data_IF_623604027790
#
_entry.id   IF_623604027790
#
_cell.length_a   1.000
_cell.length_b   1.000
_cell.length_c   1.000
_cell.angle_alpha   90.00
_cell.angle_beta   90.00
_cell.angle_gamma   90.00
#
_symmetry.space_group_name_H-M   'P 1'
#
loop_
_entity.id
_entity.type
_entity.pdbx_description
1 polymer ?
#
# COMPACT_ATOMS: atom_id res chain seq x y z
N UNK A 1 -5.30 -1.31 -27.76
CA UNK A 1 -5.73 -0.20 -27.42
C UNK A 1 -6.05 -0.02 -26.26
N UNK A 2 -5.33 0.81 -25.61
CA UNK A 2 -5.26 0.74 -24.29
C UNK A 2 -6.60 2.13 -23.64
N UNK A 3 -6.83 2.96 -24.83
CA UNK A 3 -7.53 4.23 -24.55
C UNK A 3 -8.90 3.95 -24.09
N UNK A 4 -9.35 3.05 -23.61
CA UNK A 4 -10.93 2.63 -23.15
C UNK A 4 -10.82 2.30 -21.89
N UNK A 5 -9.27 2.06 -21.14
CA UNK A 5 -9.40 1.46 -19.56
C UNK A 5 -9.60 2.93 -18.87
N UNK A 6 -11.20 2.99 -18.83
CA UNK A 6 -11.71 3.91 -17.74
C UNK A 6 -11.68 3.58 -16.34
N UNK A 7 -11.47 3.12 -15.95
CA UNK A 7 -11.24 2.46 -14.56
C UNK A 7 -10.16 2.18 -13.97
N UNK A 8 -9.11 3.13 -13.71
CA UNK A 8 -8.05 3.11 -13.04
C UNK A 8 -9.03 3.38 -12.00
N UNK A 9 -8.94 2.31 -10.90
CA UNK A 9 -9.74 2.57 -9.50
C UNK A 9 -9.48 3.41 -8.64
N UNK A 10 -10.43 4.16 -8.45
CA UNK A 10 -10.03 5.98 -7.84
C UNK A 10 -9.95 5.40 -6.24
N UNK A 11 -8.60 5.54 -5.59
CA UNK A 11 -8.73 5.36 -4.44
C UNK A 11 -8.92 6.74 -3.96
N UNK A 12 -9.65 6.79 -2.87
CA UNK A 12 -9.71 8.33 -1.58
C UNK A 12 -9.41 7.89 -0.49
N UNK A 13 -8.82 9.03 0.08
CA UNK A 13 -8.59 9.06 1.70
C UNK A 13 -9.85 9.57 2.10
N UNK A 14 -10.64 9.92 3.53
CA UNK A 14 -10.67 10.43 4.36
C UNK A 14 -10.49 10.27 5.67
N UNK A 15 -10.46 11.35 6.55
CA UNK A 15 -10.51 11.33 7.69
C UNK A 15 -11.67 11.42 8.15
N UNK A 16 -12.01 10.24 9.76
CA UNK A 16 -12.72 9.50 9.54
C UNK A 16 -12.84 9.77 11.42
N UNK A 17 -13.65 9.38 12.25
CA UNK A 17 -14.16 9.75 13.25
C UNK A 17 -14.56 8.23 13.75
N UNK A 18 -14.88 7.40 14.81
CA UNK A 18 -15.51 6.69 15.11
C UNK A 18 -15.91 6.63 16.72
N UNK A 19 -17.01 6.51 17.27
CA UNK A 19 -16.75 6.03 18.62
C UNK A 19 -16.40 4.82 18.99
N UNK A 20 -15.84 4.64 20.04
CA UNK A 20 -15.36 3.28 20.47
C UNK A 20 -15.30 3.34 21.83
N UNK A 21 -16.37 2.79 22.52
CA UNK A 21 -16.52 2.83 24.25
C UNK A 21 -16.65 3.67 24.66
N UNK A 22 -17.05 5.18 24.28
CA UNK A 22 -17.24 6.72 24.78
C UNK A 22 -16.01 7.35 24.38
N UNK A 23 -15.14 6.51 23.70
CA UNK A 23 -13.80 7.38 23.22
C UNK A 23 -13.96 7.75 21.76
N UNK A 24 -13.62 8.71 21.17
CA UNK A 24 -13.54 9.36 19.72
C UNK A 24 -12.61 8.71 19.30
N UNK A 25 -12.23 8.04 18.58
CA UNK A 25 -11.33 7.39 17.88
C UNK A 25 -10.82 8.05 16.20
N UNK A 26 -9.86 9.11 15.68
CA UNK A 26 -9.42 9.17 14.69
C UNK A 26 -9.01 8.28 13.63
N UNK A 27 -9.29 7.76 12.08
CA UNK A 27 -8.67 7.04 11.51
C UNK A 27 -8.86 7.42 10.12
N UNK A 28 -8.12 6.97 9.27
CA UNK A 28 -7.80 7.14 7.50
C UNK A 28 -9.00 6.42 7.42
N UNK A 29 -10.25 6.39 6.33
CA UNK A 29 -10.35 5.07 5.68
C UNK A 29 -10.02 5.82 4.32
N UNK A 30 -9.81 4.49 3.60
CA UNK A 30 -9.01 4.16 2.09
C UNK A 30 -10.11 3.23 1.18
N UNK A 31 -10.90 4.07 0.72
CA UNK A 31 -11.93 4.05 -0.17
C UNK A 31 -11.78 3.36 -1.57
N UNK A 32 -11.50 2.15 -1.99
CA UNK A 32 -11.02 1.72 -3.58
C UNK A 32 -12.73 1.46 -3.92
N UNK A 33 -12.91 2.40 -5.10
CA UNK A 33 -13.66 2.27 -5.99
C UNK A 33 -13.75 0.84 -7.32
N UNK A 34 -15.09 0.13 -7.09
CA UNK A 34 -14.23 -1.33 -7.68
C UNK A 34 -15.11 -0.72 -9.44
N UNK A 35 -14.95 -2.00 -10.33
CA UNK A 35 -15.97 -1.74 -11.58
C UNK A 35 -15.43 -3.18 -12.12
N UNK A 36 -16.94 -3.42 -12.78
CA UNK A 36 -16.71 -4.61 -13.55
C UNK A 36 -16.53 -4.53 -14.65
N UNK A 37 -15.47 -5.09 -15.10
CA UNK A 37 -14.68 -4.41 -17.09
C UNK A 37 -15.48 -5.50 -18.13
N UNK A 38 -16.56 -6.44 -17.59
CA UNK A 38 -16.94 -7.23 -18.25
C UNK A 38 -18.74 -6.70 -18.64
N UNK A 39 -19.36 -6.42 -17.08
CA UNK A 39 -20.52 -5.60 -17.49
C UNK A 39 -20.43 -4.03 -17.65
N UNK A 40 -19.60 -3.30 -17.78
CA UNK A 40 -19.43 -2.03 -16.99
C UNK A 40 -20.03 -1.38 -16.71
N UNK A 41 -20.32 -2.36 -14.94
CA UNK A 41 -21.17 -1.79 -13.85
C UNK A 41 -20.23 -1.07 -12.58
N UNK A 42 -20.53 -0.39 -11.65
CA UNK A 42 -20.18 -0.12 -10.51
C UNK A 42 -20.03 -1.23 -9.52
N UNK A 43 -19.17 -2.05 -9.13
CA UNK A 43 -18.66 -2.52 -7.56
C UNK A 43 -19.29 -2.12 -6.64
N UNK A 44 -19.21 -2.59 -5.43
CA UNK A 44 -19.14 -2.16 -4.20
C UNK A 44 -17.87 -1.80 -3.66
N UNK A 45 -17.84 -0.84 -3.06
CA UNK A 45 -16.75 0.00 -2.65
C UNK A 45 -15.89 -0.98 -1.73
N UNK A 46 -14.34 -0.71 -1.99
CA UNK A 46 -13.67 -1.28 -0.62
C UNK A 46 -13.27 -0.49 0.32
N UNK A 47 -13.74 -0.77 2.13
CA UNK A 47 -13.47 0.60 2.39
C UNK A 47 -12.65 -0.21 3.48
N UNK A 48 -11.14 0.42 3.75
CA UNK A 48 -10.31 -0.09 4.82
C UNK A 48 -10.04 1.19 5.56
N UNK A 49 -10.35 0.67 7.00
CA UNK A 49 -10.05 1.69 8.15
C UNK A 49 -8.31 1.11 8.75
N UNK A 50 -7.63 2.32 8.25
CA UNK A 50 -6.33 2.59 9.01
C UNK A 50 -6.11 3.40 10.35
N UNK A 51 -5.59 3.12 11.06
CA UNK A 51 -5.53 4.29 12.23
C UNK A 51 -3.80 4.89 11.96
N UNK A 52 -3.43 5.84 12.37
CA UNK A 52 -2.24 6.54 12.22
C UNK A 52 -1.18 5.39 12.83
N UNK A 53 -1.32 4.90 14.15
CA UNK A 53 -0.48 3.73 14.75
C UNK A 53 -0.32 2.63 13.70
N UNK A 54 -1.12 2.08 13.19
CA UNK A 54 -0.98 1.12 12.16
C UNK A 54 -0.40 1.40 10.69
N UNK A 55 -0.56 2.42 10.68
CA UNK A 55 0.27 3.06 9.23
C UNK A 55 1.56 3.39 9.91
N UNK A 56 2.20 3.77 11.12
CA UNK A 56 3.60 4.37 11.41
C UNK A 56 4.04 2.84 11.54
N UNK A 57 3.78 2.28 12.02
CA UNK A 57 4.14 0.55 12.24
C UNK A 57 3.99 -0.60 10.75
N UNK A 58 3.29 0.05 10.07
CA UNK A 58 3.35 -0.84 8.65
C UNK A 58 4.86 -0.46 7.75
N UNK A 59 5.11 0.80 7.79
CA UNK A 59 6.02 1.63 7.24
C UNK A 59 7.13 1.44 7.85
N UNK A 60 7.58 1.23 9.46
CA UNK A 60 8.22 0.74 10.35
C UNK A 60 8.92 -0.71 9.98
N UNK A 61 8.18 -1.30 9.30
CA UNK A 61 8.17 -2.98 8.56
C UNK A 61 9.26 -2.60 7.29
N UNK A 62 8.25 -1.97 6.59
CA UNK A 62 8.47 -1.86 5.30
C UNK A 62 9.86 -1.28 5.56
N UNK A 63 10.80 0.06 6.07
CA UNK A 63 11.50 0.30 5.96
C UNK A 63 12.56 -0.63 6.31
N UNK A 64 12.37 -1.31 7.77
CA UNK A 64 13.23 -2.51 7.91
C UNK A 64 13.78 -3.16 6.61
N UNK A 65 12.43 -3.91 6.12
CA UNK A 65 12.77 -4.71 4.53
C UNK A 65 13.78 -4.06 3.83
N UNK A 66 13.55 -3.00 3.41
CA UNK A 66 14.35 -2.17 2.54
C UNK A 66 15.90 -2.40 2.89
N UNK A 67 15.78 -1.80 3.94
CA UNK A 67 17.33 -1.79 4.44
C UNK A 67 18.01 -3.38 4.71
N UNK A 68 17.18 -4.31 4.56
CA UNK A 68 17.56 -5.72 4.65
C UNK A 68 17.86 -6.33 3.43
N UNK A 69 17.15 -5.72 2.29
CA UNK A 69 17.15 -5.72 0.74
C UNK A 69 18.52 -4.93 0.43
N UNK A 70 18.49 -3.69 0.77
CA UNK A 70 19.43 -2.94 0.28
C UNK A 70 21.35 -3.66 0.89
N UNK A 71 21.16 -4.27 1.96
CA UNK A 71 22.42 -4.62 2.85
C UNK A 71 22.24 -5.97 1.97
N UNK A 72 21.61 -7.11 1.39
CA UNK A 72 21.54 -8.27 0.56
C UNK A 72 22.54 -7.62 -0.95
N UNK A 73 21.80 -6.62 -1.50
CA UNK A 73 22.29 -6.24 -2.64
C UNK A 73 23.51 -5.72 -2.98
N UNK A 74 24.05 -5.35 -1.73
CA UNK A 74 25.25 -4.85 -1.60
C UNK A 74 26.28 -5.53 -1.78
N UNK A 75 25.84 -6.99 -0.87
CA UNK A 75 26.60 -7.96 -0.14
C UNK A 75 26.95 -8.65 -1.79
N UNK A 76 25.82 -8.98 -2.55
CA UNK A 76 26.16 -9.42 -3.32
C UNK A 76 26.91 -8.99 -4.70
N UNK A 77 27.24 -7.68 -5.35
CA UNK A 77 27.63 -6.31 -5.61
C UNK A 77 28.99 -6.71 -5.69
N UNK A 78 29.02 -6.78 -3.86
CA UNK A 78 30.85 -7.05 -4.02
C UNK A 78 31.18 -8.64 -4.39
N UNK A 79 30.27 -9.96 -3.96
CA UNK A 79 30.55 -11.42 -4.20
C UNK A 79 31.48 -11.06 -5.69
N UNK A 80 30.20 -10.14 -7.08
CA UNK A 80 30.04 -10.41 -8.12
C UNK A 80 31.46 -9.83 -8.61
N UNK A 81 32.10 -8.53 -7.44
CA UNK A 81 33.45 -7.74 -7.67
C UNK A 81 34.41 -8.75 -7.52
N UNK A 82 34.37 -9.75 -6.25
CA UNK A 82 35.51 -10.36 -5.77
C UNK A 82 35.43 -11.68 -7.30
N UNK A 83 34.39 -12.23 -7.36
CA UNK A 83 34.57 -13.55 -8.62
C UNK A 83 35.39 -12.95 -10.34
N UNK A 84 35.20 -11.17 -10.56
CA UNK A 84 35.54 -11.18 -11.59
C UNK A 84 36.89 -10.70 -11.92
N UNK A 85 37.63 -10.64 -10.58
CA UNK A 85 39.02 -10.44 -9.92
C UNK A 85 40.18 -11.65 -9.70
N UNK A 86 39.22 -12.86 -9.69
CA UNK A 86 39.62 -13.95 -9.98
C UNK A 86 40.17 -14.22 -11.41
#
# INVERSE_FOLDING_TARGET
NYKTLKSAGKASFSKKTKNIAGADVEYIALTESRFDIETGQALEDIVTENTLNDLEYQKSKIDEQITSLQNKSDGYAQAITDIKDL
#
